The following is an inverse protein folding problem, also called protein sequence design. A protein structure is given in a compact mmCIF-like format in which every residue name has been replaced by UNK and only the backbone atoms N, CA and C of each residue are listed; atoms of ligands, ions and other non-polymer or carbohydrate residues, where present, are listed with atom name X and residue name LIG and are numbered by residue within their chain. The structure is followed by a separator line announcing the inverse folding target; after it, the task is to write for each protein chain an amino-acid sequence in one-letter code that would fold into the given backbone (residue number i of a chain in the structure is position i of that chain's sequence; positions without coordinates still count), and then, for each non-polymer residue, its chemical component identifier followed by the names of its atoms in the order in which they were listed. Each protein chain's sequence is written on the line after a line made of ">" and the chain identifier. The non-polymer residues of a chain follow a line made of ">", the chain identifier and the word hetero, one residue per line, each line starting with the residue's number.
data_IF_309474578513
#
_entry.id   IF_309474578513
#
_cell.length_a   1.000
_cell.length_b   1.000
_cell.length_c   1.000
_cell.angle_alpha   90.00
_cell.angle_beta   90.00
_cell.angle_gamma   90.00
#
_symmetry.space_group_name_H-M   'P 1'
#
loop_
_entity.id
_entity.type
_entity.pdbx_description
1 polymer ?
#
# COMPACT_ATOMS: atom_id res chain seq x y z
N UNK A 1 -9.26 2.00 0.62
CA UNK A 1 -9.14 3.06 1.15
C UNK A 1 -8.34 4.12 0.74
N UNK A 2 -7.21 3.85 -0.14
CA UNK A 2 -6.76 4.91 -1.27
C UNK A 2 -8.00 5.86 -2.09
N UNK A 3 -8.70 5.06 -2.39
CA UNK A 3 -9.49 5.35 -3.35
C UNK A 3 -10.60 6.53 -2.36
N UNK A 4 -10.76 6.05 -1.73
CA UNK A 4 -12.02 7.03 -0.51
C UNK A 4 -10.99 8.62 0.02
N UNK A 5 -9.87 8.67 -0.24
CA UNK A 5 -8.83 9.81 0.01
C UNK A 5 -9.06 10.73 -1.67
N UNK A 6 -9.19 9.95 -2.99
CA UNK A 6 -9.19 10.82 -4.02
C UNK A 6 -10.43 11.25 -3.97
N UNK A 7 -11.66 10.47 -3.63
CA UNK A 7 -12.85 10.86 -3.44
C UNK A 7 -13.21 12.11 -2.75
N UNK A 8 -12.53 12.52 -1.50
CA UNK A 8 -12.35 13.40 -0.49
C UNK A 8 -11.87 14.40 -1.20
N UNK A 9 -11.06 14.16 -1.79
CA UNK A 9 -9.72 15.28 -2.91
C UNK A 9 -10.87 15.96 -3.80
N UNK A 10 -11.71 15.10 -4.89
CA UNK A 10 -12.61 15.79 -5.62
C UNK A 10 -13.88 16.07 -4.86
N UNK A 11 -14.70 15.96 -4.55
CA UNK A 11 -15.79 15.98 -3.30
C UNK A 11 -16.51 17.43 -3.75
N UNK A 12 -15.46 18.77 -4.15
CA UNK A 12 -16.22 19.87 -4.33
C UNK A 12 -17.02 19.53 -5.79
N UNK A 13 -17.05 19.06 -7.10
CA UNK A 13 -17.44 18.83 -8.28
C UNK A 13 -18.78 17.16 -7.61
N UNK A 14 -19.70 17.10 -7.17
CA UNK A 14 -20.72 16.83 -7.34
C UNK A 14 -20.90 15.99 -8.67
N UNK A 15 -20.36 14.63 -8.62
CA UNK A 15 -20.67 14.04 -9.86
C UNK A 15 -20.62 12.45 -9.95
N UNK A 16 -19.34 11.63 -9.26
CA UNK A 16 -19.10 10.30 -8.97
C UNK A 16 -19.45 9.60 -7.45
N UNK A 17 -20.10 8.79 -7.56
CA UNK A 17 -20.40 7.91 -6.00
C UNK A 17 -19.11 6.82 -5.95
N UNK A 18 -18.76 6.80 -4.49
CA UNK A 18 -17.50 6.24 -3.74
C UNK A 18 -17.91 4.32 -4.71
N UNK A 19 -19.02 4.10 -4.59
CA UNK A 19 -19.00 2.67 -5.22
C UNK A 19 -18.42 2.68 -6.98
N UNK A 20 -18.78 3.47 -7.58
CA UNK A 20 -18.24 3.88 -8.93
C UNK A 20 -16.81 3.46 -9.28
N UNK A 21 -15.81 4.43 -8.08
CA UNK A 21 -14.48 4.15 -7.62
C UNK A 21 -14.26 2.46 -7.38
N UNK A 22 -14.78 2.03 -6.23
CA UNK A 22 -14.63 0.60 -6.31
C UNK A 22 -14.42 -0.12 -7.52
N UNK A 23 -15.46 -0.19 -8.03
CA UNK A 23 -15.62 -0.92 -9.17
C UNK A 23 -14.79 -0.92 -10.00
N UNK A 24 -14.33 0.43 -10.63
CA UNK A 24 -13.48 0.44 -11.94
C UNK A 24 -11.30 0.34 -10.98
N UNK A 25 -11.68 0.22 -9.18
CA UNK A 25 -10.79 -0.38 -9.00
C UNK A 25 -10.89 -1.93 -9.06
N UNK A 26 -11.77 -2.71 -8.85
CA UNK A 26 -11.63 -4.22 -8.55
C UNK A 26 -11.55 -4.62 -10.25
N UNK A 27 -12.25 -3.73 -10.95
CA UNK A 27 -11.77 -3.95 -12.80
C UNK A 27 -10.46 -3.80 -12.71
N UNK A 28 -9.98 -2.20 -12.86
CA UNK A 28 -8.44 -2.46 -12.74
C UNK A 28 -7.41 -3.81 -12.67
N UNK A 29 -7.90 -4.50 -11.05
CA UNK A 29 -7.16 -5.37 -10.42
C UNK A 29 -7.57 -6.94 -10.99
N UNK A 30 -8.74 -6.89 -11.61
CA UNK A 30 -8.77 -7.72 -12.48
C UNK A 30 -8.59 -8.12 -13.84
N UNK A 31 -8.25 -6.82 -14.41
CA UNK A 31 -7.61 -6.78 -15.76
C UNK A 31 -6.06 -7.11 -15.60
N UNK A 32 -5.49 -6.61 -14.34
CA UNK A 32 -4.05 -6.45 -13.87
C UNK A 32 -4.17 -7.76 -13.99
N UNK A 33 -4.76 -8.69 -12.74
CA UNK A 33 -4.56 -9.95 -12.51
C UNK A 33 -4.65 -10.86 -13.90
N UNK A 34 -5.45 -10.70 -14.80
CA UNK A 34 -5.68 -11.34 -15.90
C UNK A 34 -4.43 -11.16 -17.13
N UNK A 35 -3.98 -9.50 -16.96
CA UNK A 35 -3.06 -9.77 -17.98
C UNK A 35 -1.54 -10.00 -17.48
N UNK A 36 -1.12 -10.62 -16.16
CA UNK A 36 0.20 -10.35 -15.72
C UNK A 36 0.16 -12.08 -14.62
N UNK A 37 -0.23 -13.00 -15.87
CA UNK A 37 0.24 -14.41 -14.82
C UNK A 37 1.69 -15.07 -14.74
N UNK A 38 2.80 -14.25 -15.10
CA UNK A 38 3.83 -14.70 -15.14
C UNK A 38 5.38 -13.93 -14.15
N UNK A 39 5.62 -15.40 -13.44
CA UNK A 39 6.63 -14.71 -12.17
C UNK A 39 7.97 -13.99 -12.63
N UNK A 40 8.32 -13.95 -14.07
CA UNK A 40 9.05 -12.97 -14.55
C UNK A 40 8.68 -11.28 -14.80
N UNK A 41 7.71 -11.28 -15.19
CA UNK A 41 7.08 -10.13 -15.02
C UNK A 41 7.05 -9.27 -13.61
N UNK A 42 6.60 -10.26 -12.80
CA UNK A 42 6.18 -9.96 -11.59
C UNK A 42 7.69 -8.84 -10.97
N UNK A 43 8.93 -9.59 -11.30
CA UNK A 43 9.87 -8.60 -10.24
C UNK A 43 10.34 -7.30 -11.39
N UNK A 44 9.79 -7.03 -12.28
CA UNK A 44 9.64 -5.66 -13.06
C UNK A 44 8.96 -5.01 -12.77
N UNK A 45 7.95 -5.62 -12.11
CA UNK A 45 6.32 -4.84 -11.47
C UNK A 45 6.63 -4.58 -10.03
N UNK A 46 7.60 -5.45 -9.48
CA UNK A 46 8.01 -4.84 -8.13
C UNK A 46 9.03 -3.53 -7.70
N UNK A 47 9.75 -3.63 -9.11
CA UNK A 47 10.32 -2.16 -9.43
C UNK A 47 9.62 -0.94 -9.48
N UNK A 48 8.67 -1.28 -10.63
CA UNK A 48 7.79 -0.12 -10.58
C UNK A 48 6.88 -0.11 -9.46
N UNK A 49 6.48 -0.87 -8.93
CA UNK A 49 5.50 -0.49 -7.68
C UNK A 49 6.59 0.44 -6.51
N UNK A 50 7.45 -0.18 -6.43
CA UNK A 50 8.54 0.61 -5.42
C UNK A 50 8.90 2.61 -5.62
N UNK A 51 8.92 2.06 -7.51
CA UNK A 51 9.27 3.75 -7.64
C UNK A 51 7.86 4.06 -7.48
N UNK A 52 6.61 3.79 -7.59
CA UNK A 52 5.25 4.21 -7.27
C UNK A 52 5.33 4.80 -5.80
N UNK A 53 6.22 3.98 -5.06
CA UNK A 53 5.63 4.12 -3.73
C UNK A 53 6.25 4.91 -3.46
N UNK A 54 8.00 5.11 -3.52
CA UNK A 54 8.51 6.49 -3.44
C UNK A 54 8.34 8.32 -4.39
N UNK A 55 7.61 7.99 -5.15
CA UNK A 55 7.03 9.22 -6.02
C UNK A 55 6.12 9.50 -4.60
N UNK A 56 5.12 8.46 -4.21
CA UNK A 56 4.19 8.95 -2.99
C UNK A 56 4.91 9.88 -2.04
N UNK A 57 5.77 8.96 -1.60
CA UNK A 57 6.80 8.88 0.56
C UNK A 57 7.19 10.34 -0.55
N UNK A 58 7.77 10.54 -1.24
CA UNK A 58 8.66 12.07 -1.72
C UNK A 58 8.02 13.25 -1.83
N UNK A 59 6.56 12.84 -2.30
CA UNK A 59 5.81 13.98 -3.05
C UNK A 59 5.03 14.78 -1.41
N UNK A 60 4.76 13.03 -0.32
CA UNK A 60 4.26 13.78 0.79
C UNK A 60 5.02 14.06 2.04
N UNK A 61 6.57 13.94 2.67
CA UNK A 61 7.25 14.40 2.78
C UNK A 61 7.71 16.17 2.53
N UNK A 62 7.86 16.46 1.00
CA UNK A 62 8.24 17.62 0.73
C UNK A 62 6.80 18.30 1.24
N UNK A 63 5.58 18.06 1.09
CA UNK A 63 4.41 18.54 1.70
C UNK A 63 4.46 19.14 3.02
N UNK A 64 4.56 17.81 3.66
CA UNK A 64 4.58 18.22 5.15
C UNK A 64 5.56 18.64 5.59
N UNK A 65 7.07 19.18 5.37
CA UNK A 65 7.86 19.90 5.23
C UNK A 65 7.35 21.36 5.60
N UNK A 66 7.43 21.82 3.58
CA UNK A 66 6.50 23.07 3.66
C UNK A 66 5.38 23.61 4.11
N UNK A 67 4.33 22.71 4.89
CA UNK A 67 3.28 23.06 5.96
C UNK A 67 3.65 22.87 7.44
N UNK A 68 4.54 22.29 7.86
CA UNK A 68 4.96 22.28 9.13
C UNK A 68 5.92 23.30 9.54
N UNK A 69 6.84 23.89 8.44
CA UNK A 69 7.49 25.37 8.61
C UNK A 69 6.90 26.39 8.47
N UNK A 70 5.34 26.27 8.09
CA UNK A 70 4.75 27.63 7.95
C UNK A 70 3.52 27.63 8.60
N UNK A 71 3.41 26.35 9.86
CA UNK A 71 2.09 26.23 10.23
C UNK A 71 2.20 27.00 11.67
N UNK A 72 0.58 27.29 12.12
CA UNK A 72 1.35 28.15 13.57
C UNK A 72 1.34 26.81 14.64
N UNK A 73 1.54 26.98 16.31
CA UNK A 73 1.62 26.00 17.46
C UNK A 73 0.88 24.76 17.47
N UNK A 74 1.29 23.31 16.81
CA UNK A 74 0.52 22.27 16.98
C UNK A 74 0.30 21.49 18.39
N UNK A 75 -0.87 21.14 18.62
CA UNK A 75 -1.03 20.52 19.73
C UNK A 75 -0.68 18.74 19.70
N UNK A 76 0.23 18.21 20.21
CA UNK A 76 0.18 16.82 20.20
C UNK A 76 -0.40 16.04 21.15
N UNK A 77 -1.28 16.76 21.79
CA UNK A 77 -2.08 16.00 22.59
C UNK A 77 -3.22 14.81 21.68
N UNK A 78 -3.44 13.37 22.70
CA UNK A 78 -3.83 12.59 21.56
C UNK A 78 -5.34 12.77 22.55
N UNK A 79 -6.02 12.78 21.04
CA UNK A 79 -7.54 13.28 21.22
C UNK A 79 -8.79 12.35 21.82
N UNK A 80 -9.75 12.23 22.27
CA UNK A 80 -10.41 11.27 22.74
C UNK A 80 -10.30 11.18 24.35
N UNK A 81 -11.66 10.68 24.80
CA UNK A 81 -11.55 10.27 25.65
C UNK A 81 -11.01 8.58 26.61
N UNK A 82 -10.65 8.67 27.50
CA UNK A 82 -9.10 7.52 28.00
C UNK A 82 -9.98 5.92 27.53
N UNK A 83 -11.29 5.53 27.23
CA UNK A 83 -11.42 4.26 26.62
C UNK A 83 -11.18 4.27 25.59
N UNK A 84 -11.55 5.95 24.20
CA UNK A 84 -10.84 5.81 23.05
C UNK A 84 -10.01 5.84 22.89
N UNK A 85 -8.53 6.61 23.66
CA UNK A 85 -7.24 6.27 23.66
C UNK A 85 -6.90 4.56 23.64
N UNK A 86 -7.50 3.94 24.36
CA UNK A 86 -6.56 2.63 24.03
C UNK A 86 -7.30 1.83 23.20
N UNK A 87 -9.08 1.58 22.87
CA UNK A 87 -8.91 1.36 21.40
C UNK A 87 -8.05 1.78 19.92
N UNK A 88 -8.04 3.03 20.04
CA UNK A 88 -7.38 4.00 18.93
C UNK A 88 -6.06 2.80 19.22
N UNK A 89 -5.27 3.34 19.94
CA UNK A 89 -3.73 2.43 20.62
C UNK A 89 -4.07 0.84 20.56
N UNK A 90 -4.57 0.37 20.10
CA UNK A 90 -5.14 -1.35 19.94
C UNK A 90 -5.36 -1.45 18.42
N UNK A 91 -5.70 -0.82 17.70
CA UNK A 91 -6.08 -0.64 16.54
C UNK A 91 -4.91 0.19 15.19
N UNK A 92 -3.92 0.62 15.85
CA UNK A 92 -2.31 0.96 15.69
C UNK A 92 -1.68 -0.03 15.90
N UNK A 93 -1.34 -0.92 17.11
CA UNK A 93 -0.59 -1.91 17.09
C UNK A 93 -1.14 -3.02 15.61
N UNK A 94 -2.55 -3.12 15.94
CA UNK A 94 -2.47 -3.93 15.08
C UNK A 94 -2.43 -3.81 13.27
N UNK A 95 -3.04 -2.33 13.17
CA UNK A 95 -2.34 -2.24 12.08
C UNK A 95 -0.76 -2.43 11.65
N UNK A 96 0.50 -2.16 12.85
CA UNK A 96 1.69 -2.37 12.63
C UNK A 96 2.05 -3.35 12.67
N UNK A 97 1.43 -4.43 13.37
CA UNK A 97 1.68 -5.90 13.15
C UNK A 97 0.79 -6.33 11.36
N UNK A 98 0.24 -6.29 11.24
CA UNK A 98 -0.42 -6.46 10.03
C UNK A 98 0.70 -5.72 8.75
N UNK A 99 1.00 -4.58 8.73
CA UNK A 99 1.93 -4.12 8.25
C UNK A 99 3.54 -5.01 8.02
N UNK A 100 4.05 -5.91 8.82
CA UNK A 100 4.86 -6.12 9.01
C UNK A 100 4.64 -8.15 8.91
N UNK A 101 3.85 -8.02 7.86
CA UNK A 101 3.24 -9.33 7.59
C UNK A 101 4.63 -10.10 6.84
N UNK A 102 4.73 -11.47 7.17
CA UNK A 102 5.38 -12.28 6.72
C UNK A 102 5.11 -13.59 6.07
N UNK A 103 3.71 -13.48 5.61
CA UNK A 103 3.19 -14.58 4.58
C UNK A 103 4.08 -15.02 3.28
N UNK A 104 4.72 -13.93 2.74
CA UNK A 104 5.59 -13.74 1.28
C UNK A 104 7.25 -14.71 1.25
N UNK A 105 7.17 -15.18 2.88
CA UNK A 105 8.74 -15.47 2.90
C UNK A 105 8.74 -16.98 1.77
N UNK A 106 7.94 -17.70 2.33
CA UNK A 106 8.10 -18.91 1.51
C UNK A 106 8.50 -18.93 -0.08
N UNK A 107 7.43 -17.81 -0.36
CA UNK A 107 7.60 -17.94 -2.11
C UNK A 107 8.89 -16.80 -2.36
N UNK A 108 9.11 -16.17 -1.20
CA UNK A 108 10.77 -15.39 -1.15
C UNK A 108 11.73 -16.19 -1.25
N UNK A 109 12.03 -17.65 -0.75
CA UNK A 109 12.82 -18.49 -0.46
C UNK A 109 12.99 -19.42 -2.01
N UNK A 110 12.01 -19.79 -2.63
CA UNK A 110 11.76 -20.41 -3.55
C UNK A 110 12.06 -19.80 -4.53
N UNK A 111 12.30 -18.46 -5.04
CA UNK A 111 13.00 -17.78 -5.91
C UNK A 111 14.32 -17.29 -5.77
N UNK A 112 15.20 -17.55 -4.54
CA UNK A 112 15.70 -17.23 -3.92
C UNK A 112 17.36 -18.06 -4.48
N UNK A 113 18.19 -17.10 -5.03
CA UNK A 113 19.34 -18.14 -5.50
C UNK A 113 20.12 -18.70 -4.19
N UNK A 114 20.86 -20.17 -4.07
CA UNK A 114 21.26 -21.09 -3.20
C UNK A 114 22.64 -20.10 -2.95
N UNK A 115 23.65 -19.89 -1.51
CA UNK A 115 22.35 -20.44 -0.33
C UNK A 115 21.03 -19.84 0.09
N UNK A 116 20.47 -20.25 0.15
CA UNK A 116 18.43 -19.38 0.38
C UNK A 116 18.37 -18.92 1.53
N UNK A 117 18.77 -19.67 2.66
CA UNK A 117 18.50 -18.77 3.47
C UNK A 117 19.45 -17.67 4.34
N UNK A 118 20.66 -18.49 3.95
CA UNK A 118 21.81 -16.53 3.84
C UNK A 118 21.24 -15.50 3.17
N UNK A 119 21.16 -15.43 2.16
CA UNK A 119 20.69 -14.54 1.35
C UNK A 119 19.68 -13.85 1.69
N UNK A 120 18.50 -14.76 1.89
CA UNK A 120 16.84 -14.47 2.36
C UNK A 120 17.57 -13.58 3.60
N UNK A 121 18.47 -13.92 5.28
CA UNK A 121 18.18 -13.02 6.30
C UNK A 121 18.96 -12.20 6.50
N UNK A 122 19.95 -12.04 5.32
CA UNK A 122 20.54 -10.61 5.09
C UNK A 122 19.26 -9.34 4.12
N UNK A 123 18.69 -10.17 3.42
CA UNK A 123 17.23 -9.53 2.92
C UNK A 123 16.40 -9.34 4.30
N UNK A 124 16.41 -9.47 4.94
CA UNK A 124 15.48 -9.83 6.43
C UNK A 124 16.12 -8.59 6.96
N UNK A 125 17.22 -8.56 7.28
CA UNK A 125 17.92 -7.47 8.23
C UNK A 125 17.85 -5.98 7.34
N UNK A 126 18.23 -6.24 6.18
CA UNK A 126 18.10 -4.68 5.50
C UNK A 126 16.71 -4.48 5.39
N UNK A 127 15.48 -5.51 5.15
CA UNK A 127 14.26 -5.02 5.30
C UNK A 127 14.06 -4.00 6.57
N UNK A 128 14.46 -5.14 7.87
CA UNK A 128 14.00 -4.18 8.97
C UNK A 128 14.40 -3.07 9.81
N UNK A 129 15.92 -3.34 8.83
CA UNK A 129 16.91 -1.82 9.62
C UNK A 129 16.43 -0.75 8.65
N UNK A 130 16.87 -0.81 7.23
CA UNK A 130 16.66 -0.01 6.00
C UNK A 130 15.78 0.47 5.47
N UNK A 131 14.50 -0.58 5.11
CA UNK A 131 13.73 -0.75 4.42
C UNK A 131 12.08 -0.04 5.56
N UNK A 132 12.57 -0.08 6.98
CA UNK A 132 11.54 0.63 7.54
C UNK A 132 11.79 2.23 7.55
N UNK A 133 13.01 2.95 7.33
CA UNK A 133 13.25 3.90 7.25
C UNK A 133 12.14 5.04 6.74
N UNK A 134 11.92 4.38 5.49
CA UNK A 134 10.64 5.58 5.06
C UNK A 134 9.24 5.37 5.18
N UNK A 135 9.06 4.42 5.82
CA UNK A 135 7.53 4.16 7.03
C UNK A 135 7.89 4.91 8.29
N UNK A 136 8.53 5.45 8.84
CA UNK A 136 9.04 6.21 10.03
C UNK A 136 9.61 7.40 9.32
N UNK A 137 10.16 7.54 8.67
CA UNK A 137 10.13 9.04 7.74
C UNK A 137 8.93 9.62 7.83
N UNK A 138 7.96 9.41 6.81
CA UNK A 138 6.35 9.53 6.73
C UNK A 138 5.50 9.58 8.06
N UNK A 139 5.79 8.81 8.83
CA UNK A 139 4.70 8.94 10.47
C UNK A 139 5.24 10.45 11.50
N UNK A 140 6.79 10.13 11.52
CA UNK A 140 7.66 11.00 12.04
C UNK A 140 7.29 12.54 11.76
N UNK A 141 7.26 12.85 10.22
CA UNK A 141 7.45 14.13 9.65
C UNK A 141 5.98 14.64 9.15
N UNK A 142 5.08 13.45 9.39
CA UNK A 142 3.59 13.43 9.19
C UNK A 142 2.75 14.22 10.44
N UNK A 143 3.38 13.44 11.96
CA UNK A 143 2.61 14.19 13.09
C UNK A 143 3.39 14.91 13.36
N UNK A 144 4.91 15.61 13.21
CA UNK A 144 5.34 16.67 13.47
C UNK A 144 4.87 17.53 12.68
N UNK A 145 4.42 17.56 11.36
CA UNK A 145 3.91 18.54 10.88
C UNK A 145 2.57 19.07 11.49
N UNK A 146 1.79 18.35 11.49
CA UNK A 146 -0.12 18.24 12.00
C UNK A 146 -0.13 18.22 13.41
N UNK A 147 0.69 17.04 14.49
CA UNK A 147 0.34 16.69 15.35
C UNK A 147 -1.32 16.17 15.41
N UNK A 148 -1.87 16.51 16.74
CA UNK A 148 -3.35 16.05 16.97
C UNK A 148 -4.07 16.35 15.39
N UNK A 149 -4.02 17.21 14.59
CA UNK A 149 -4.89 16.89 13.28
C UNK A 149 -4.42 16.39 12.24
N UNK A 150 -2.93 15.53 12.63
CA UNK A 150 -2.97 14.36 11.54
C UNK A 150 -4.16 13.32 11.16
N UNK A 151 -4.42 13.57 9.71
CA UNK A 151 -5.80 12.50 9.59
C UNK A 151 -4.78 11.47 8.85
N UNK A 152 -5.72 10.66 9.27
CA UNK A 152 -5.15 9.23 8.48
C UNK A 152 -4.99 9.01 6.61
N UNK A 153 -5.58 10.28 6.20
CA UNK A 153 -5.50 10.22 4.97
C UNK A 153 -4.10 11.36 5.31
N UNK A 154 -3.40 11.49 4.88
CA UNK A 154 -1.98 12.16 5.45
C UNK A 154 -1.52 13.71 4.46
N UNK A 155 -2.06 13.04 2.83
CA UNK A 155 -2.19 14.21 1.88
C UNK A 155 -3.67 14.91 1.92
N UNK A 156 -4.75 14.54 2.92
CA UNK A 156 -5.88 15.52 2.78
C UNK A 156 -5.38 16.65 3.99
N UNK A 157 -4.70 16.66 4.47
CA UNK A 157 -4.28 17.56 6.24
C UNK A 157 -3.30 18.89 5.38
N UNK A 158 -3.15 18.14 4.09
CA UNK A 158 -2.23 19.45 3.29
C UNK A 158 -2.93 20.08 2.50
N UNK A 159 -2.72 21.68 2.72
CA UNK A 159 -2.56 22.67 1.62
C UNK A 159 -1.62 22.67 0.47
N UNK A 160 -2.10 22.27 -0.50
CA UNK A 160 -1.73 22.37 -1.69
C UNK A 160 -2.06 22.29 -2.79
N UNK A 161 -1.34 22.11 -4.45
CA UNK A 161 -2.23 21.94 -5.73
C UNK A 161 -3.00 21.09 -5.90
N UNK A 162 -4.07 20.84 -5.86
CA UNK A 162 -4.52 19.61 -6.26
C UNK A 162 -4.32 18.10 -6.96
N UNK A 163 -3.52 18.89 -7.50
CA UNK A 163 -2.96 17.69 -9.15
C UNK A 163 -2.08 16.95 -8.91
N UNK A 164 -1.00 17.61 -7.78
CA UNK A 164 0.23 16.91 -6.42
C UNK A 164 -0.72 16.17 -5.99
N UNK A 165 -1.59 16.21 -4.85
CA UNK A 165 -2.21 15.48 -4.55
C UNK A 165 -2.98 14.11 -4.98
N UNK A 166 -3.42 14.43 -6.23
CA UNK A 166 -4.12 13.38 -7.00
C UNK A 166 -3.17 12.51 -7.51
N UNK A 167 -2.31 12.80 -8.17
CA UNK A 167 -1.18 11.90 -8.62
C UNK A 167 -0.29 11.16 -7.62
N UNK A 168 -0.34 12.02 -6.70
CA UNK A 168 0.48 10.73 -5.69
C UNK A 168 -0.97 9.89 -5.34
N UNK A 169 -1.93 10.59 -4.75
CA UNK A 169 -2.95 8.78 -4.60
C UNK A 169 -3.09 8.26 -5.69
N UNK A 170 -2.88 8.72 -7.25
CA UNK A 170 -2.91 7.57 -8.24
C UNK A 170 -2.09 6.35 -8.46
N UNK A 171 -0.63 6.99 -7.82
CA UNK A 171 0.93 6.81 -7.68
C UNK A 171 0.46 5.29 -6.47
N UNK A 172 0.01 5.84 -5.22
CA UNK A 172 -0.10 5.07 -4.28
C UNK A 172 -1.68 3.63 -4.72
N UNK A 173 -2.00 3.89 -5.28
CA UNK A 173 -3.32 3.35 -5.91
C UNK A 173 -3.11 2.32 -6.50
N UNK A 174 -2.30 2.77 -7.71
CA UNK A 174 -1.78 1.65 -8.84
C UNK A 174 -0.16 0.56 -8.22
N UNK A 175 0.03 1.52 -6.98
CA UNK A 175 1.32 0.68 -6.36
C UNK A 175 0.46 -0.40 -5.38
N UNK A 176 -0.83 0.04 -4.76
CA UNK A 176 -1.61 -1.44 -4.05
C UNK A 176 -1.94 -2.03 -5.09
N UNK A 177 -2.48 -2.16 -6.21
CA UNK A 177 -2.66 -3.22 -7.29
C UNK A 177 -1.95 -4.22 -7.40
N UNK A 178 -0.60 -3.60 -7.51
CA UNK A 178 0.23 -4.47 -8.09
C UNK A 178 0.97 -5.45 -6.54
N UNK A 179 0.20 -4.71 -5.19
CA UNK A 179 0.79 -5.37 -4.26
C UNK A 179 -0.11 -6.03 -3.93
N UNK A 180 -1.47 -6.12 -4.22
CA UNK A 180 -2.59 -7.06 -4.00
C UNK A 180 -2.40 -8.12 -5.32
N UNK A 181 -1.79 -8.02 -6.15
CA UNK A 181 -1.66 -9.18 -6.90
C UNK A 181 -0.31 -9.87 -6.87
N UNK A 182 0.60 -9.48 -6.08
CA UNK A 182 1.76 -10.78 -5.29
C UNK A 182 1.24 -10.53 -4.54
N UNK A 183 0.28 -10.98 -3.19
CA UNK A 183 0.33 -11.23 -2.04
C UNK A 183 -0.86 -12.31 -2.76
N UNK A 184 -1.82 -11.99 -3.78
CA UNK A 184 -2.79 -12.86 -4.05
C UNK A 184 -2.64 -14.18 -4.61
N UNK A 185 -0.73 -14.24 -5.46
CA UNK A 185 -0.36 -14.95 -5.95
C UNK A 185 -0.26 -16.59 -5.38
N UNK A 186 0.12 -16.46 -4.39
CA UNK A 186 0.46 -17.95 -3.00
C UNK A 186 -1.47 -18.59 -2.37
N UNK A 187 -1.63 -17.16 -2.72
CA UNK A 187 -3.56 -17.87 -2.29
C UNK A 187 -4.28 -18.62 -3.74
N UNK A 188 -3.68 -18.07 -4.84
CA UNK A 188 -4.14 -18.80 -5.95
C UNK A 188 -3.43 -19.86 -5.89
N UNK A 189 -2.16 -20.52 -5.75
CA UNK A 189 -1.73 -21.69 -6.22
C UNK A 189 -1.88 -22.89 -4.78
N UNK A 190 -2.11 -22.54 -4.17
CA UNK A 190 -2.83 -22.91 -2.75
C UNK A 190 -4.07 -24.14 -3.45
N UNK A 191 -4.84 -23.27 -4.15
CA UNK A 191 -5.95 -24.76 -4.29
C UNK A 191 -5.39 -25.42 -5.76
N UNK A 192 -4.77 -24.47 -6.34
CA UNK A 192 -4.38 -25.03 -7.99
C UNK A 192 -3.24 -26.54 -7.32
N UNK A 193 -2.77 -26.84 -6.33
CA UNK A 193 -1.73 -27.81 -6.29
C UNK A 193 -2.51 -28.48 -5.22
N UNK A 194 -3.48 -28.39 -4.63
CA UNK A 194 -4.34 -29.21 -3.93
C UNK A 194 -5.26 -30.00 -4.80
N UNK A 195 -5.64 -29.09 -5.79
CA UNK A 195 -6.54 -30.38 -6.36
C UNK A 195 -5.74 -30.45 -8.03
N UNK A 196 -4.68 -30.06 -7.96
CA UNK A 196 -3.72 -30.89 -9.45
C UNK A 196 -4.14 -29.79 -10.46
N UNK A 197 -4.57 -28.87 -10.46
CA UNK A 197 -4.92 -28.17 -11.87
C UNK A 197 -3.72 -27.31 -12.05
N UNK A 198 -2.76 -27.91 -13.29
CA UNK A 198 -1.74 -27.34 -13.56
C UNK A 198 -2.42 -27.06 -15.04
N UNK A 199 -2.41 -25.47 -14.92
CA UNK A 199 -2.58 -24.80 -16.16
C UNK A 199 -3.25 -23.41 -16.15
N UNK A 200 -3.41 -22.53 -16.44
CA UNK A 200 -3.98 -21.05 -17.17
C UNK A 200 -5.45 -21.15 -16.89
N UNK A 201 -5.90 -20.59 -15.49
CA UNK A 201 -7.31 -20.45 -15.69
C UNK A 201 -8.39 -20.15 -17.21
N UNK A 202 -7.95 -19.15 -17.86
CA UNK A 202 -8.40 -18.74 -18.89
C UNK A 202 -8.50 -20.00 -20.42
N UNK A 203 -7.77 -21.58 -19.78
CA UNK A 203 -7.87 -22.37 -20.99
C UNK A 203 -9.29 -22.85 -21.42
N UNK A 204 -9.88 -22.87 -22.91
CA UNK A 204 -11.34 -23.15 -22.65
C UNK A 204 -11.93 -24.66 -22.28
N UNK A 205 -10.67 -25.63 -21.84
CA UNK A 205 -10.84 -26.93 -21.80
C UNK A 205 -11.52 -27.03 -20.62
N UNK A 206 -11.23 -25.76 -19.81
CA UNK A 206 -11.97 -26.51 -18.08
C UNK A 206 -13.42 -25.36 -17.70
N UNK A 207 -13.85 -24.76 -18.94
CA UNK A 207 -15.27 -24.15 -19.09
C UNK A 207 -16.21 -25.00 -19.44
N UNK A 208 -16.20 -26.54 -19.83
CA UNK A 208 -16.66 -27.66 -20.29
C UNK A 208 -16.66 -28.57 -19.15
N UNK A 209 -17.58 -28.21 -18.27
CA UNK A 209 -18.00 -28.91 -17.10
C UNK A 209 -19.39 -28.66 -16.40
#
# INVERSE_FOLDING_TARGET
>A
MILQAIYITFRDENAIKLPYFIAIAGFTCGLFAICIPHLSALRIWLGVSTFLSLVYIVTAVSFFLRNGIKAPPRDYSIPGTHTSKIFTTIGASASLVFAFNTGMLPEIQATLRPPVVSNMMKALYFQFSIGVLPLYAIVFIGYWAFGNGASSYLLNSVNGPVWVKTSAYISAFLQSVIALHIFASPMYEYPDTGYGIKGSALRFRNLSL
#
